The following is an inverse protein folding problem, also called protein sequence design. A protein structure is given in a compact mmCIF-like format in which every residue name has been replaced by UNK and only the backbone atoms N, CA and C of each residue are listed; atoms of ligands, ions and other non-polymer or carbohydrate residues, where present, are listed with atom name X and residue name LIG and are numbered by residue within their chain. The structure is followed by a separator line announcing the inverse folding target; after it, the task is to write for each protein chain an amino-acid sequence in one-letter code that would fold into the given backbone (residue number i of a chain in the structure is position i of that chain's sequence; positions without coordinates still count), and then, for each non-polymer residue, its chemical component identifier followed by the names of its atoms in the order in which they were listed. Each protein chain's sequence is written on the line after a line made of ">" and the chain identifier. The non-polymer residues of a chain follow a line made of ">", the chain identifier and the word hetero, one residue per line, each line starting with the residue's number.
data_IF_325020641939
#
_entry.id   IF_325020641939
#
_cell.length_a   1.000
_cell.length_b   1.000
_cell.length_c   1.000
_cell.angle_alpha   90.00
_cell.angle_beta   90.00
_cell.angle_gamma   90.00
#
_symmetry.space_group_name_H-M   'P 1'
#
loop_
_entity.id
_entity.type
_entity.pdbx_description
1 polymer ?
#
# COMPACT_ATOMS: atom_id res chain seq x y z
N UNK A 1 8.75 -7.38 19.85
CA UNK A 1 8.32 -8.17 18.76
C UNK A 1 9.62 -6.66 17.73
N UNK A 2 10.52 -7.56 16.86
CA UNK A 2 11.44 -7.02 16.35
C UNK A 2 10.41 -6.54 14.91
N UNK A 3 11.12 -5.23 13.84
CA UNK A 3 10.41 -4.96 13.19
C UNK A 3 10.74 -6.74 11.67
N UNK A 4 12.29 -6.72 11.94
CA UNK A 4 12.32 -8.43 11.38
C UNK A 4 11.13 -9.29 11.75
N UNK A 5 10.97 -9.52 12.48
CA UNK A 5 9.29 -10.66 13.63
C UNK A 5 8.16 -10.80 12.73
N UNK A 6 8.37 -9.02 12.96
CA UNK A 6 6.87 -8.97 12.36
C UNK A 6 6.62 -8.96 10.65
N UNK A 7 7.62 -8.11 9.84
CA UNK A 7 7.52 -8.19 8.32
C UNK A 7 7.33 -9.49 7.85
N UNK A 8 8.34 -11.20 8.91
CA UNK A 8 8.57 -12.02 8.41
C UNK A 8 7.31 -13.06 9.00
N UNK A 9 6.30 -12.81 9.89
CA UNK A 9 5.79 -13.14 9.86
C UNK A 9 3.95 -13.47 9.07
N UNK A 10 3.62 -15.15 9.08
CA UNK A 10 2.59 -15.46 8.18
C UNK A 10 1.44 -15.33 8.51
N UNK A 11 1.25 -14.84 10.63
CA UNK A 11 -0.12 -14.34 10.53
C UNK A 11 -0.56 -12.97 9.80
N UNK A 12 0.59 -12.42 9.40
CA UNK A 12 0.28 -11.01 8.98
C UNK A 12 0.17 -10.92 7.15
N UNK A 13 -0.76 -10.13 6.50
CA UNK A 13 -0.76 -10.08 5.31
C UNK A 13 -0.34 -8.27 5.50
N UNK A 14 0.34 -8.40 4.40
CA UNK A 14 1.15 -6.60 4.22
C UNK A 14 0.48 -6.47 2.63
N UNK A 15 -0.13 -5.37 2.91
CA UNK A 15 -0.98 -4.76 1.54
C UNK A 15 -0.80 -3.74 1.03
N UNK A 16 -0.26 -3.61 0.04
CA UNK A 16 -0.45 -2.27 -1.39
C UNK A 16 -0.33 -2.06 -2.42
N UNK A 17 -0.09 -0.63 -3.14
CA UNK A 17 0.26 -0.65 -4.17
C UNK A 17 1.26 -0.55 -4.68
N UNK A 18 2.16 -1.51 -5.68
CA UNK A 18 3.42 -1.68 -5.78
C UNK A 18 4.28 -2.45 -4.88
N UNK A 19 4.03 -3.16 -4.17
CA UNK A 19 4.17 -3.59 -2.66
C UNK A 19 5.32 -4.90 -3.16
N UNK A 20 5.22 -5.06 -4.11
CA UNK A 20 6.75 -6.49 -4.25
C UNK A 20 7.74 -5.44 -4.23
N UNK A 21 7.71 -4.29 -5.34
CA UNK A 21 9.03 -3.75 -5.57
C UNK A 21 9.93 -3.22 -4.03
N UNK A 22 8.90 -2.99 -3.15
CA UNK A 22 9.07 -2.55 -1.73
C UNK A 22 9.92 -3.72 -1.04
N UNK A 23 8.54 -4.83 -1.01
CA UNK A 23 9.33 -5.75 -0.37
C UNK A 23 10.92 -6.58 -0.66
N UNK A 24 10.77 -5.79 -2.11
CA UNK A 24 12.33 -6.32 -2.63
C UNK A 24 13.22 -5.45 -2.38
N UNK A 25 13.14 -4.38 -2.24
CA UNK A 25 13.96 -3.11 -1.92
C UNK A 25 14.49 -3.69 -0.37
N UNK A 26 13.76 -3.88 0.64
CA UNK A 26 13.65 -4.31 1.83
C UNK A 26 14.63 -5.55 2.47
N UNK A 27 14.32 -6.57 1.23
CA UNK A 27 15.04 -7.64 1.55
C UNK A 27 16.91 -7.66 0.56
N UNK A 28 16.52 -6.73 -0.48
CA UNK A 28 18.07 -6.66 -0.95
C UNK A 28 18.57 -5.48 -0.31
N UNK A 29 18.24 -4.04 0.88
CA UNK A 29 19.19 -3.50 1.50
C UNK A 29 19.41 -3.70 2.13
N UNK A 30 18.31 -4.43 3.19
CA UNK A 30 18.38 -4.86 4.51
C UNK A 30 18.34 -5.97 4.97
N UNK A 31 17.72 -6.92 4.51
CA UNK A 31 17.42 -8.27 4.42
C UNK A 31 16.47 -8.50 5.80
N UNK A 32 15.19 -7.52 5.35
CA UNK A 32 13.81 -7.58 5.74
C UNK A 32 13.13 -8.57 4.96
N UNK A 33 12.59 -9.38 4.77
CA UNK A 33 11.84 -10.74 4.51
C UNK A 33 10.00 -9.97 4.68
N UNK A 34 9.39 -9.46 3.63
CA UNK A 34 8.14 -9.20 3.89
C UNK A 34 7.46 -10.34 3.19
N UNK A 35 7.02 -11.57 4.20
CA UNK A 35 6.09 -12.84 4.15
C UNK A 35 5.21 -12.95 3.21
N UNK A 36 3.93 -12.33 3.66
CA UNK A 36 2.55 -12.22 2.60
C UNK A 36 2.50 -10.79 2.13
N UNK A 37 3.60 -10.29 1.44
CA UNK A 37 2.91 -8.71 0.32
C UNK A 37 2.34 -9.28 -0.71
N UNK A 38 0.61 -8.57 -0.59
CA UNK A 38 -0.59 -8.37 -1.55
C UNK A 38 -0.71 -7.27 -2.44
N UNK A 39 -0.04 -7.28 -3.59
CA UNK A 39 -0.72 -6.14 -4.36
C UNK A 39 -2.13 -5.73 -4.48
N UNK A 40 -2.51 -4.54 -3.94
CA UNK A 40 -4.28 -4.39 -4.56
C UNK A 40 -4.53 -4.45 -5.63
N UNK A 41 -3.59 -3.65 -6.71
CA UNK A 41 -4.08 -4.38 -7.97
C UNK A 41 -4.18 -5.25 -8.35
N UNK A 42 -3.64 -6.32 -8.56
CA UNK A 42 -3.89 -7.68 -9.08
C UNK A 42 -5.23 -8.05 -8.19
N UNK A 43 -5.09 -7.92 -7.07
CA UNK A 43 -6.30 -8.33 -6.20
C UNK A 43 -7.64 -7.62 -6.36
N UNK A 44 -7.66 -6.67 -6.76
CA UNK A 44 -8.97 -5.66 -7.30
C UNK A 44 -8.86 -6.23 -8.65
N UNK A 45 -8.58 -6.32 -9.42
CA UNK A 45 -8.03 -6.86 -10.76
C UNK A 45 -9.31 -8.13 -11.01
N UNK A 46 -8.37 -9.16 -9.97
CA UNK A 46 -8.92 -10.61 -10.11
C UNK A 46 -10.52 -10.31 -9.82
N UNK A 47 -10.74 -9.50 -8.13
CA UNK A 47 -12.22 -9.86 -7.39
C UNK A 47 -13.13 -9.07 -8.39
N UNK A 48 -12.72 -8.05 -8.91
CA UNK A 48 -14.17 -7.40 -9.85
C UNK A 48 -13.88 -7.73 -11.06
N UNK A 49 -12.95 -8.51 -11.29
CA UNK A 49 -13.46 -8.74 -12.69
C UNK A 49 -12.85 -8.17 -13.84
N UNK A 50 -11.92 -6.84 -13.29
CA UNK A 50 -11.50 -5.89 -14.01
C UNK A 50 -9.79 -5.68 -14.12
N UNK A 51 -9.53 -6.45 -15.62
CA UNK A 51 -8.25 -6.43 -15.55
C UNK A 51 -7.19 -4.68 -15.49
N UNK A 52 -8.49 -3.85 -15.96
CA UNK A 52 -7.49 -2.63 -15.83
C UNK A 52 -7.13 -1.86 -15.03
N UNK A 53 -7.44 -2.59 -13.48
CA UNK A 53 -7.41 -2.14 -12.31
C UNK A 53 -5.36 -2.46 -12.13
N UNK A 54 -4.60 -3.73 -12.65
CA UNK A 54 -3.68 -3.50 -12.59
C UNK A 54 -2.52 -2.88 -12.56
N UNK A 55 -2.62 -1.49 -13.26
CA UNK A 55 -2.02 -0.46 -13.55
C UNK A 55 -2.99 0.77 -12.74
N UNK A 56 -4.24 0.40 -12.27
CA UNK A 56 -4.41 1.60 -11.31
C UNK A 56 -3.49 1.91 -9.98
N UNK A 57 -3.79 2.91 -10.03
CA UNK A 57 -2.92 4.06 -8.64
C UNK A 57 -3.96 3.77 -7.53
N UNK A 58 -3.19 3.81 -6.44
CA UNK A 58 -4.28 4.13 -5.29
C UNK A 58 -5.80 4.82 -4.97
N UNK A 59 -5.67 6.10 -5.38
CA UNK A 59 -6.42 6.93 -5.70
C UNK A 59 -7.94 6.26 -6.56
N UNK A 60 -7.42 5.74 -7.79
CA UNK A 60 -8.02 4.74 -8.76
C UNK A 60 -8.66 3.99 -8.05
N UNK A 61 -8.05 2.97 -6.94
CA UNK A 61 -8.57 1.64 -6.48
C UNK A 61 -9.56 2.49 -5.28
N UNK A 62 -9.37 3.27 -4.69
CA UNK A 62 -10.14 3.85 -3.52
C UNK A 62 -11.22 4.54 -4.27
N UNK A 63 -11.59 4.80 -5.32
CA UNK A 63 -12.51 5.39 -6.27
C UNK A 63 -13.81 4.17 -6.59
N UNK A 64 -12.65 2.90 -7.42
CA UNK A 64 -13.36 1.51 -7.10
C UNK A 64 -14.12 0.75 -6.52
N UNK A 65 -13.34 0.85 -5.29
CA UNK A 65 -13.25 -0.18 -4.40
C UNK A 65 -14.05 0.32 -3.07
N UNK A 66 -13.87 1.29 -2.81
CA UNK A 66 -14.89 2.36 -1.54
C UNK A 66 -15.77 3.47 -1.73
N UNK A 67 -15.73 3.81 -3.43
CA UNK A 67 -16.63 4.79 -3.70
C UNK A 67 -16.09 6.42 -3.12
N UNK A 68 -14.86 6.37 -2.41
CA UNK A 68 -14.42 7.88 -2.42
C UNK A 68 -13.31 8.19 -3.51
N UNK A 69 -13.73 9.47 -3.39
CA UNK A 69 -12.76 10.22 -4.54
C UNK A 69 -11.74 10.98 -3.23
N UNK A 70 -10.14 10.68 -3.90
CA UNK A 70 -9.48 11.63 -3.11
C UNK A 70 -7.79 11.71 -3.87
N UNK A 71 -7.70 13.65 -4.35
CA UNK A 71 -6.72 13.47 -4.94
C UNK A 71 -5.68 13.87 -3.97
N UNK A 72 -4.69 13.42 -4.68
CA UNK A 72 -3.89 13.26 -3.65
C UNK A 72 -2.75 14.82 -3.95
N UNK A 73 -2.71 15.74 -3.06
CA UNK A 73 -1.94 16.76 -3.66
C UNK A 73 -0.54 17.28 -4.26
N UNK A 74 -0.13 17.35 -5.14
CA UNK A 74 0.84 17.07 -6.22
C UNK A 74 2.14 17.28 -5.55
N UNK A 75 1.74 18.95 -4.81
CA UNK A 75 3.18 19.85 -3.96
C UNK A 75 3.43 18.90 -2.87
N UNK A 76 2.59 18.29 -2.04
CA UNK A 76 3.29 17.06 -1.08
C UNK A 76 3.79 15.60 -1.56
N UNK A 77 2.77 15.11 -2.70
CA UNK A 77 3.52 14.01 -2.99
C UNK A 77 4.79 13.81 -3.87
N UNK A 78 5.39 15.29 -4.29
CA UNK A 78 6.62 15.67 -5.02
C UNK A 78 7.55 16.00 -4.30
N UNK A 79 6.81 16.45 -2.39
CA UNK A 79 7.83 17.03 -1.81
C UNK A 79 9.44 16.02 -1.49
N UNK A 80 10.18 17.01 -0.73
CA UNK A 80 11.12 16.24 -0.22
C UNK A 80 10.80 15.61 1.26
N UNK A 81 10.44 14.32 0.99
CA UNK A 81 10.63 12.99 2.07
C UNK A 81 11.72 12.60 2.49
N UNK A 82 13.10 12.55 2.05
CA UNK A 82 14.54 12.39 2.54
C UNK A 82 14.55 14.14 3.53
N UNK A 83 13.16 14.37 4.17
CA UNK A 83 13.94 15.52 5.31
C UNK A 83 13.88 14.56 6.80
N UNK A 84 14.92 15.41 7.39
CA UNK A 84 14.44 14.83 8.95
C UNK A 84 13.71 14.57 9.76
N UNK A 85 12.49 15.64 9.33
CA UNK A 85 11.30 16.09 9.87
C UNK A 85 10.59 16.54 8.81
N UNK A 86 9.37 15.55 9.00
CA UNK A 86 7.73 15.58 8.07
C UNK A 86 7.35 16.97 8.60
N UNK A 87 6.79 17.52 7.28
CA UNK A 87 5.50 18.63 7.73
C UNK A 87 4.40 17.69 8.05
N UNK A 88 3.40 18.02 9.21
CA UNK A 88 1.98 18.04 9.53
C UNK A 88 1.17 17.43 8.40
N UNK A 89 1.40 18.02 7.08
CA UNK A 89 0.86 17.73 5.70
C UNK A 89 1.07 16.26 4.84
N UNK A 90 2.67 16.17 5.39
CA UNK A 90 2.99 15.31 4.52
C UNK A 90 2.82 13.65 5.50
N UNK A 91 2.70 13.94 7.04
CA UNK A 91 2.34 12.83 7.46
C UNK A 91 0.72 12.63 7.52
N UNK A 92 0.33 13.83 7.30
CA UNK A 92 -1.37 13.44 6.84
C UNK A 92 -1.68 12.86 5.61
N UNK A 93 -0.95 13.03 4.70
CA UNK A 93 -0.59 12.26 3.31
C UNK A 93 -0.20 11.03 3.75
N UNK A 94 0.92 10.51 4.44
CA UNK A 94 0.84 9.34 4.50
C UNK A 94 -0.24 8.32 4.98
N UNK A 95 -0.35 8.71 6.36
CA UNK A 95 -1.70 8.13 7.29
C UNK A 95 -2.85 8.40 6.32
N UNK A 96 -3.31 9.20 5.12
CA UNK A 96 -4.61 8.56 4.00
C UNK A 96 -4.02 7.86 3.52
N UNK A 97 -2.77 7.45 2.78
CA UNK A 97 -2.35 6.50 1.87
C UNK A 97 -2.23 5.05 3.02
N UNK A 98 -2.03 4.79 4.01
CA UNK A 98 -1.96 3.97 4.84
C UNK A 98 -2.97 3.06 5.19
N UNK A 99 -4.35 4.23 5.46
CA UNK A 99 -5.57 4.31 5.55
C UNK A 99 -6.42 2.96 4.50
N UNK A 100 -6.23 4.27 3.19
CA UNK A 100 -7.04 3.66 1.93
C UNK A 100 -6.24 2.08 1.23
N UNK A 101 -5.23 2.06 1.57
CA UNK A 101 -4.83 0.79 1.62
C UNK A 101 -5.00 -0.36 1.91
N UNK A 102 -5.23 0.15 3.35
CA UNK A 102 -5.65 -1.00 4.60
C UNK A 102 -7.08 -1.16 4.29
N UNK A 103 -8.11 -0.31 3.70
CA UNK A 103 -9.59 -0.50 3.48
C UNK A 103 -10.43 -0.63 2.67
N UNK A 104 -9.37 -0.91 1.24
CA UNK A 104 -9.33 -1.50 0.05
C UNK A 104 -9.01 -2.88 0.42
N UNK A 105 -7.92 -3.61 0.99
CA UNK A 105 -7.45 -4.67 1.37
C UNK A 105 -8.63 -5.46 2.34
N UNK A 106 -8.99 -4.75 3.22
CA UNK A 106 -10.15 -5.40 3.73
C UNK A 106 -11.51 -5.75 3.41
N UNK A 107 -11.65 -4.90 2.22
CA UNK A 107 -13.11 -4.81 1.31
C UNK A 107 -12.80 -5.71 0.12
N UNK A 108 -11.89 -6.16 -0.10
CA UNK A 108 -11.19 -7.35 -1.17
C UNK A 108 -10.45 -8.28 -0.18
N UNK A 109 -10.87 -8.57 0.89
CA UNK A 109 -10.48 -9.87 1.83
C UNK A 109 -9.14 -10.35 1.56
N UNK A 110 -8.29 -9.73 1.61
CA UNK A 110 -6.85 -9.50 1.44
C UNK A 110 -6.46 -10.46 2.36
N UNK A 111 -7.04 -10.38 3.89
CA UNK A 111 -6.49 -12.08 4.83
C UNK A 111 -6.56 -12.78 4.15
N UNK A 112 -7.62 -13.10 3.46
CA UNK A 112 -7.72 -14.85 2.62
C UNK A 112 -6.88 -15.14 1.57
N UNK A 113 -6.04 -14.07 1.36
CA UNK A 113 -5.12 -14.63 -0.14
C UNK A 113 -4.32 -15.46 0.45
#
# INVERSE_FOLDING_TARGET
>A
QSLADFLGNDDYTFVGVGIAGDAQRLCDDYGLIVSKPVDLRFLAAHRLGNPGLRNAGLTALAREVLAVDYDKPRTITMSNWAKDQLSDAQIQYACIDAFLSFEIGRCLGAANC
#
